data_IF_754645568459
#
_entry.id   IF_754645568459
#
_cell.length_a   1.000
_cell.length_b   1.000
_cell.length_c   1.000
_cell.angle_alpha   90.00
_cell.angle_beta   90.00
_cell.angle_gamma   90.00
#
_symmetry.space_group_name_H-M   'P 1'
#
loop_
_entity.id
_entity.type
_entity.pdbx_description
1 polymer ?
#
# COMPACT_ATOMS: atom_id res chain seq x y z
N UNK A 1 4.10 -10.83 -14.19
CA UNK A 1 2.52 -10.31 -13.89
C UNK A 1 1.84 -9.49 -14.82
N UNK A 2 0.79 -9.80 -15.35
CA UNK A 2 -0.37 -9.30 -16.00
C UNK A 2 -1.50 -8.59 -15.05
N UNK A 3 -1.85 -7.60 -16.01
CA UNK A 3 -3.26 -6.82 -15.07
C UNK A 3 -4.06 -7.49 -14.93
N UNK A 4 -4.89 -9.07 -15.47
CA UNK A 4 -5.49 -9.73 -15.26
C UNK A 4 -5.40 -10.77 -13.79
N UNK A 5 -3.95 -10.63 -13.62
CA UNK A 5 -3.50 -11.63 -12.32
C UNK A 5 -3.79 -10.54 -11.11
N UNK A 6 -4.20 -9.21 -10.92
CA UNK A 6 -4.52 -8.61 -9.84
C UNK A 6 -6.31 -8.07 -10.32
N UNK A 7 -6.43 -7.98 -11.47
CA UNK A 7 -8.08 -7.90 -12.06
C UNK A 7 -8.56 -8.64 -13.01
N UNK A 8 -8.83 -9.74 -12.25
CA UNK A 8 -9.22 -10.74 -13.15
C UNK A 8 -10.97 -10.34 -14.43
N UNK A 9 -11.31 -9.35 -13.66
CA UNK A 9 -12.82 -8.56 -14.16
C UNK A 9 -12.36 -7.12 -14.01
N UNK A 10 -13.00 -6.42 -15.01
CA UNK A 10 -13.04 -5.12 -15.31
C UNK A 10 -13.82 -4.69 -13.83
N UNK A 11 -13.39 -4.16 -13.30
CA UNK A 11 -14.14 -3.51 -12.04
C UNK A 11 -15.43 -2.19 -12.41
N UNK A 12 -16.58 -2.67 -12.53
CA UNK A 12 -17.55 -1.90 -12.11
C UNK A 12 -17.30 -1.08 -11.06
N UNK A 13 -16.39 0.22 -10.66
CA UNK A 13 -16.31 0.55 -9.95
C UNK A 13 -17.63 1.54 -8.96
N UNK A 14 -18.78 1.84 -10.17
CA UNK A 14 -19.95 2.58 -8.84
C UNK A 14 -20.29 1.11 -7.98
N UNK A 15 -20.99 0.35 -9.11
CA UNK A 15 -21.77 -1.41 -8.18
C UNK A 15 -20.74 -1.37 -6.86
N UNK A 16 -19.36 -1.38 -7.31
CA UNK A 16 -18.31 -1.91 -6.13
C UNK A 16 -18.37 -1.10 -5.00
N UNK A 17 -18.55 0.40 -5.25
CA UNK A 17 -18.79 1.03 -3.68
C UNK A 17 -20.14 1.11 -3.59
N UNK A 18 -21.12 0.96 -4.13
CA UNK A 18 -22.61 0.56 -3.30
C UNK A 18 -22.25 -0.57 -2.77
N UNK A 19 -21.88 -1.64 -3.38
CA UNK A 19 -22.22 -3.06 -2.74
C UNK A 19 -21.39 -3.53 -1.20
N UNK A 20 -20.03 -2.50 -1.55
CA UNK A 20 -19.23 -2.93 -0.22
C UNK A 20 -19.60 -1.56 1.20
N UNK A 21 -20.57 -0.33 0.54
CA UNK A 21 -21.10 0.68 1.40
C UNK A 21 -19.78 1.37 2.00
N UNK A 22 -18.74 1.75 1.04
CA UNK A 22 -17.56 2.67 1.04
C UNK A 22 -17.94 3.93 0.96
N UNK A 23 -19.11 4.34 0.22
CA UNK A 23 -20.08 5.46 0.16
C UNK A 23 -19.68 6.15 1.90
N UNK A 24 -20.17 5.39 2.46
CA UNK A 24 -20.60 6.07 4.14
C UNK A 24 -19.02 5.67 5.03
N UNK A 25 -18.29 5.11 4.37
CA UNK A 25 -16.62 5.52 4.92
C UNK A 25 -16.18 6.53 4.71
N UNK A 26 -16.17 7.23 2.94
CA UNK A 26 -15.58 7.85 2.63
C UNK A 26 -16.29 9.26 2.75
N UNK A 27 -17.38 9.52 2.91
CA UNK A 27 -18.50 10.83 2.93
C UNK A 27 -18.74 11.10 1.61
N UNK A 28 -20.10 11.25 1.60
CA UNK A 28 -20.70 11.56 0.25
C UNK A 28 -20.46 13.03 -0.37
N UNK A 29 -19.96 13.99 0.38
CA UNK A 29 -19.22 15.14 0.33
C UNK A 29 -17.98 15.30 -0.51
N UNK A 30 -16.72 14.41 -0.14
CA UNK A 30 -16.14 14.09 -0.50
C UNK A 30 -15.88 13.03 -2.14
N UNK A 31 -16.62 12.91 -2.27
CA UNK A 31 -17.13 11.90 -3.35
C UNK A 31 -17.63 12.54 -4.49
N UNK A 32 -18.62 13.39 -4.15
CA UNK A 32 -19.22 14.73 -5.09
C UNK A 32 -17.71 15.74 -5.55
N UNK A 33 -17.29 15.68 -4.71
CA UNK A 33 -15.78 16.82 -5.14
C UNK A 33 -14.88 16.10 -5.73
N UNK A 34 -14.33 14.75 -5.44
CA UNK A 34 -13.27 14.34 -6.46
C UNK A 34 -13.97 14.13 -8.06
N UNK A 35 -15.15 13.52 -7.99
CA UNK A 35 -15.93 13.32 -9.36
C UNK A 35 -15.78 14.33 -10.67
N UNK A 36 -15.92 15.91 -9.58
CA UNK A 36 -16.09 16.93 -10.17
C UNK A 36 -14.48 17.65 -10.72
N UNK A 37 -13.63 16.75 -10.04
CA UNK A 37 -12.00 17.11 -10.52
C UNK A 37 -11.39 16.20 -11.68
N UNK A 38 -11.55 15.18 -11.80
CA UNK A 38 -11.12 14.38 -13.11
C UNK A 38 -11.85 14.57 -14.21
N UNK A 39 -12.60 15.56 -14.16
CA UNK A 39 -12.76 16.10 -15.75
C UNK A 39 -12.36 17.07 -15.80
N UNK A 40 -10.84 17.76 -15.43
CA UNK A 40 -10.08 18.50 -15.59
C UNK A 40 -8.17 17.81 -15.31
N UNK A 41 -8.30 17.36 -16.65
CA UNK A 41 -6.61 16.82 -17.03
C UNK A 41 -5.72 17.31 -16.50
N UNK A 42 -5.13 17.93 -14.81
CA UNK A 42 -3.80 18.41 -14.82
C UNK A 42 -4.05 19.07 -13.05
N UNK A 43 -3.76 17.24 -12.66
CA UNK A 43 -3.88 17.32 -10.72
C UNK A 43 -2.11 17.94 -10.55
N UNK A 44 -1.42 18.46 -11.37
CA UNK A 44 0.09 18.67 -10.98
C UNK A 44 0.18 20.12 -10.87
N UNK A 45 -0.48 20.81 -10.83
CA UNK A 45 -0.39 22.49 -10.80
C UNK A 45 -0.94 23.54 -9.75
N UNK A 46 -1.64 22.85 -8.33
CA UNK A 46 -1.79 23.24 -7.31
C UNK A 46 -1.82 22.74 -5.99
N UNK A 47 -0.49 22.00 -5.82
CA UNK A 47 0.00 21.27 -4.75
C UNK A 47 0.15 22.94 -3.88
N UNK A 48 -0.25 23.68 -3.60
CA UNK A 48 0.46 24.51 -2.56
C UNK A 48 1.17 23.56 -1.60
N UNK A 49 2.10 23.62 -1.46
CA UNK A 49 2.92 23.05 -0.08
C UNK A 49 2.67 24.16 1.04
N UNK A 50 2.01 24.93 1.02
CA UNK A 50 1.51 25.76 2.56
C UNK A 50 0.14 25.30 2.71
N UNK A 51 -0.55 24.76 3.06
CA UNK A 51 -2.00 24.01 2.89
C UNK A 51 -1.69 22.49 3.81
N UNK A 52 -1.42 22.40 5.00
CA UNK A 52 -1.89 21.15 5.76
C UNK A 52 -2.77 20.33 5.34
N UNK A 53 -3.66 20.76 4.41
CA UNK A 53 -4.76 19.52 3.95
C UNK A 53 -4.52 18.21 3.56
N UNK A 54 -5.10 17.12 3.69
CA UNK A 54 -4.65 16.25 3.01
C UNK A 54 -5.43 16.22 1.79
N UNK A 55 -4.79 15.54 0.72
CA UNK A 55 -5.15 15.60 -0.51
C UNK A 55 -6.71 14.94 -1.02
N UNK A 56 -7.59 15.49 -1.71
CA UNK A 56 -8.90 15.05 -1.80
C UNK A 56 -8.85 13.45 -2.56
N UNK A 57 -9.72 12.22 -2.16
CA UNK A 57 -9.30 10.91 -2.05
C UNK A 57 -9.52 10.69 -3.66
N UNK A 58 -8.51 9.81 -4.34
CA UNK A 58 -9.04 9.28 -5.65
C UNK A 58 -9.40 8.31 -5.26
N UNK A 59 -10.87 7.70 -5.67
CA UNK A 59 -11.98 6.56 -5.32
C UNK A 59 -11.76 6.04 -6.41
N UNK A 60 -11.60 5.60 -7.04
CA UNK A 60 -11.00 4.73 -8.34
C UNK A 60 -9.69 3.60 -7.91
N UNK A 61 -8.25 4.32 -7.19
CA UNK A 61 -7.34 3.67 -6.16
C UNK A 61 -8.25 3.18 -5.01
N UNK A 62 -8.66 3.72 -4.47
CA UNK A 62 -9.74 3.61 -3.08
C UNK A 62 -9.98 2.15 -3.23
N UNK A 63 -11.10 2.26 -4.17
CA UNK A 63 -11.64 0.87 -4.59
C UNK A 63 -10.92 0.11 -5.32
N UNK A 64 -9.45 -0.02 -5.93
CA UNK A 64 -8.61 -0.79 -6.21
C UNK A 64 -8.06 -1.44 -5.08
N UNK A 65 -7.79 -0.54 -4.17
CA UNK A 65 -7.08 -0.67 -2.93
C UNK A 65 -8.06 -2.40 -2.08
N UNK A 66 -9.22 -1.43 -2.33
CA UNK A 66 -9.84 -2.12 -1.26
C UNK A 66 -10.27 -3.88 -1.90
N UNK A 67 -10.95 -3.69 -3.45
CA UNK A 67 -10.60 -4.89 -4.11
C UNK A 67 -9.96 -5.76 -4.41
N UNK A 68 -8.44 -5.31 -4.10
CA UNK A 68 -7.00 -6.07 -4.03
C UNK A 68 -6.78 -6.89 -2.69
N UNK A 69 -7.11 -5.99 -1.77
CA UNK A 69 -6.96 -6.61 -0.46
C UNK A 69 -8.00 -7.65 0.00
N UNK A 70 -9.36 -7.52 -0.81
CA UNK A 70 -10.34 -8.34 -0.69
C UNK A 70 -9.86 -10.02 -1.40
N UNK A 71 -9.70 -9.38 -2.64
CA UNK A 71 -9.64 -10.86 -3.54
C UNK A 71 -8.30 -11.77 -2.89
N UNK A 72 -7.06 -10.83 -2.46
CA UNK A 72 -6.39 -11.50 -1.92
C UNK A 72 -6.79 -12.90 -0.74
N UNK A 73 -7.78 -12.22 0.33
CA UNK A 73 -7.85 -12.69 1.04
C UNK A 73 -6.66 -11.97 2.47
N UNK A 74 -6.48 -10.92 2.41
CA UNK A 74 -5.29 -10.51 2.77
C UNK A 74 -5.35 -10.29 4.52
N UNK A 75 -4.40 -10.88 5.22
CA UNK A 75 -4.34 -10.58 6.82
C UNK A 75 -3.66 -9.56 7.69
N UNK A 76 -2.77 -9.25 6.73
CA UNK A 76 -1.83 -8.82 7.39
C UNK A 76 -1.49 -7.30 6.14
N UNK A 77 -1.19 -5.87 6.81
CA UNK A 77 -0.99 -5.16 5.46
C UNK A 77 -0.36 -3.95 6.33
N UNK A 78 0.67 -3.57 5.56
CA UNK A 78 1.67 -2.32 6.08
C UNK A 78 1.32 -1.15 4.88
N UNK A 79 1.05 -0.23 5.26
CA UNK A 79 0.75 1.12 4.66
C UNK A 79 2.23 2.41 5.24
N UNK A 80 2.35 3.04 4.05
CA UNK A 80 3.50 4.02 4.21
C UNK A 80 2.92 5.38 3.83
N UNK A 81 2.42 6.00 4.36
CA UNK A 81 1.59 7.26 4.30
C UNK A 81 -0.12 7.06 4.88
N UNK A 82 -0.90 7.97 5.59
CA UNK A 82 -1.73 7.87 6.04
C UNK A 82 -3.50 8.47 5.69
N UNK A 83 -4.32 8.33 5.30
CA UNK A 83 -4.94 8.65 4.76
C UNK A 83 -6.33 7.99 4.53
N UNK A 84 -6.84 8.25 3.61
CA UNK A 84 -8.46 7.40 3.63
C UNK A 84 -8.02 6.08 3.01
N UNK A 85 -6.66 5.97 2.23
CA UNK A 85 -6.48 4.73 2.11
C UNK A 85 -6.74 3.72 3.28
N UNK A 86 -6.27 4.14 4.66
CA UNK A 86 -6.42 2.95 5.99
C UNK A 86 -7.57 3.06 6.40
N UNK A 87 -8.72 3.86 5.98
CA UNK A 87 -9.44 3.62 6.12
C UNK A 87 -10.22 2.14 5.10
N UNK A 88 -10.13 2.57 4.00
CA UNK A 88 -10.36 1.07 3.11
C UNK A 88 -9.88 -0.38 3.24
N UNK A 89 -8.40 0.25 3.16
CA UNK A 89 -7.61 -1.05 3.85
C UNK A 89 -8.11 -1.29 5.07
N UNK A 90 -8.37 -0.89 5.99
CA UNK A 90 -9.04 -1.25 7.53
C UNK A 90 -10.48 -1.98 7.11
N UNK A 91 -10.75 -1.33 6.06
CA UNK A 91 -12.43 -1.69 6.07
C UNK A 91 -12.62 -3.14 5.78
N UNK A 92 -11.34 -3.44 4.14
CA UNK A 92 -11.12 -4.93 3.24
C UNK A 92 -11.00 -5.73 4.33
N UNK A 93 -9.65 -5.61 4.84
CA UNK A 93 -9.16 -6.40 5.93
C UNK A 93 -10.35 -6.61 7.33
N UNK A 94 -10.72 -5.63 7.61
CA UNK A 94 -12.91 -6.75 8.73
C UNK A 94 -12.88 -7.44 7.73
N UNK A 95 -13.65 -7.24 6.83
CA UNK A 95 -14.29 -8.41 5.78
C UNK A 95 -13.77 -8.99 5.60
N UNK A 96 -12.54 -9.49 5.16
CA UNK A 96 -11.61 -10.37 5.48
C UNK A 96 -11.55 -11.64 6.58
N UNK A 97 -11.58 -11.07 7.64
CA UNK A 97 -11.55 -11.72 9.26
C UNK A 97 -13.07 -12.31 9.43
N UNK A 98 -13.86 -11.68 8.75
CA UNK A 98 -15.91 -12.27 8.46
C UNK A 98 -15.40 -13.50 8.29
N UNK A 99 -14.48 -14.20 7.38
CA UNK A 99 -14.56 -15.72 6.36
C UNK A 99 -14.04 -16.25 8.22
N UNK A 100 -15.53 -17.28 7.99
CA UNK A 100 -14.90 -18.64 9.02
C UNK A 100 -14.19 -19.79 7.95
N UNK A 101 -13.99 -19.75 6.71
CA UNK A 101 -13.35 -20.60 6.23
C UNK A 101 -11.85 -20.29 6.92
N UNK A 102 -11.31 -19.69 7.56
CA UNK A 102 -9.62 -19.04 8.01
C UNK A 102 -8.86 -20.36 8.16
N UNK A 103 -7.95 -20.96 7.58
CA UNK A 103 -6.86 -22.09 8.37
C UNK A 103 -6.43 -21.76 9.81
N UNK A 104 -5.76 -22.43 10.44
CA UNK A 104 -5.03 -22.45 11.40
C UNK A 104 -3.71 -21.97 10.74
N UNK A 105 -3.14 -20.60 10.34
CA UNK A 105 -2.11 -20.03 10.27
C UNK A 105 -1.26 -19.56 11.20
N UNK A 106 0.12 -19.66 11.00
CA UNK A 106 0.62 -18.85 11.66
C UNK A 106 1.15 -17.79 11.50
N UNK A 107 0.63 -16.36 12.08
CA UNK A 107 0.12 -15.27 11.92
C UNK A 107 0.22 -14.03 13.29
N UNK A 108 1.09 -13.75 13.88
CA UNK A 108 0.94 -12.90 15.08
C UNK A 108 0.07 -11.59 14.90
N UNK A 109 -0.12 -10.92 13.85
CA UNK A 109 -0.70 -9.87 13.12
C UNK A 109 -1.93 -10.21 12.32
N UNK A 110 -2.52 -11.52 12.82
CA UNK A 110 -3.77 -11.27 11.94
C UNK A 110 -5.02 -10.75 12.26
N UNK A 111 -5.57 -10.29 10.88
CA UNK A 111 -6.76 -9.09 10.82
C UNK A 111 -5.94 -7.67 10.96
N UNK A 112 -5.05 -7.06 11.00
CA UNK A 112 -4.20 -6.29 11.11
C UNK A 112 -3.43 -5.30 10.27
N UNK A 113 -4.33 -3.83 9.79
CA UNK A 113 -3.36 -2.67 9.24
C UNK A 113 -2.52 -1.75 9.91
N UNK A 114 -1.30 -1.81 9.74
CA UNK A 114 -0.21 -1.29 10.15
C UNK A 114 0.27 -0.09 9.30
N UNK A 115 -0.05 1.32 9.88
CA UNK A 115 0.25 2.43 8.79
C UNK A 115 0.84 3.35 9.44
N UNK A 116 2.03 3.51 9.19
CA UNK A 116 3.32 4.40 8.88
C UNK A 116 3.04 5.91 8.01
N UNK A 117 3.39 6.97 9.55
CA UNK A 117 3.51 8.08 8.56
C UNK A 117 4.73 9.22 9.52
N UNK A 118 4.87 9.88 8.46
CA UNK A 118 6.06 11.08 9.07
C UNK A 118 4.77 11.97 9.86
N UNK A 119 3.69 12.39 9.81
CA UNK A 119 2.89 13.30 10.42
C UNK A 119 1.50 13.12 11.48
N UNK A 120 2.06 13.41 12.71
CA UNK A 120 0.91 13.21 13.88
C UNK A 120 -0.55 13.99 13.05
N UNK A 121 -0.31 15.09 12.78
CA UNK A 121 -1.33 15.90 12.65
C UNK A 121 -2.20 14.58 11.11
N UNK A 122 -1.78 14.16 10.18
CA UNK A 122 -2.19 13.64 9.32
C UNK A 122 -2.76 11.90 10.29
N UNK A 123 -2.15 11.46 10.98
CA UNK A 123 -2.60 9.89 11.82
C UNK A 123 -3.79 10.71 12.80
N UNK A 124 -3.45 11.95 13.84
CA UNK A 124 -5.05 12.40 14.05
C UNK A 124 -6.34 12.63 13.63
N UNK A 125 -6.07 13.12 12.32
CA UNK A 125 -6.92 13.26 11.37
C UNK A 125 -7.65 12.16 11.15
N UNK A 126 -6.91 10.79 10.51
CA UNK A 126 -7.40 9.87 10.29
C UNK A 126 -7.96 9.09 11.04
N UNK A 127 -6.92 9.16 12.20
CA UNK A 127 -8.26 8.43 13.48
C UNK A 127 -9.82 8.71 13.69
N UNK A 128 -9.74 10.47 13.64
CA UNK A 128 -10.96 10.79 13.85
C UNK A 128 -11.86 10.22 13.24
N UNK A 129 -11.71 9.93 11.67
CA UNK A 129 -12.36 9.62 10.48
C UNK A 129 -12.69 8.40 10.25
N UNK A 130 -12.06 7.43 11.64
CA UNK A 130 -12.00 5.58 11.39
C UNK A 130 -13.60 5.55 12.10
N UNK A 131 -14.44 4.66 11.60
CA UNK A 131 -15.16 4.24 12.26
C UNK A 131 -15.47 3.59 13.43
N UNK A 132 -15.87 3.43 14.52
CA UNK A 132 -15.67 2.55 16.17
C UNK A 132 -15.04 1.04 15.57
N UNK A 133 -15.98 0.26 14.69
CA UNK A 133 -16.13 -0.82 14.26
C UNK A 133 -14.88 -1.39 14.01
N UNK A 134 -13.72 -0.33 13.56
CA UNK A 134 -12.52 -0.65 12.34
C UNK A 134 -11.17 -0.26 13.57
N UNK A 135 -11.78 0.26 14.36
CA UNK A 135 -10.71 1.15 15.51
C UNK A 135 -9.49 -0.34 15.69
N UNK A 136 -9.99 -1.32 16.18
CA UNK A 136 -9.40 -2.59 16.86
C UNK A 136 -8.64 -2.70 14.88
N UNK A 137 -8.37 -2.86 14.67
CA UNK A 137 -8.18 -3.43 13.00
C UNK A 137 -6.32 -2.29 13.04
N UNK A 138 -6.73 -1.56 12.75
CA UNK A 138 -5.60 -0.29 12.40
C UNK A 138 -4.19 0.16 13.69
N UNK A 139 -3.47 0.24 13.36
CA UNK A 139 -2.31 0.42 14.36
C UNK A 139 -1.53 1.16 13.65
N UNK A 140 -1.75 3.02 14.23
CA UNK A 140 -0.79 3.93 13.64
C UNK A 140 0.95 3.85 14.23
N UNK A 141 1.40 4.21 13.33
CA UNK A 141 2.76 4.46 14.01
C UNK A 141 3.72 5.47 13.61
N UNK A 142 4.38 6.77 14.37
CA UNK A 142 4.39 7.83 14.01
C UNK A 142 5.91 7.35 13.93
N UNK A 143 6.35 7.38 12.69
CA UNK A 143 8.06 7.44 12.52
C UNK A 143 8.58 8.73 11.65
N UNK A 144 9.73 9.21 12.26
CA UNK A 144 10.10 10.63 11.23
C UNK A 144 11.14 9.26 10.25
N UNK A 145 11.47 10.49 9.33
CA UNK A 145 12.37 9.44 8.19
C UNK A 145 13.72 10.72 7.66
N UNK A 146 14.84 9.78 7.45
CA UNK A 146 15.62 10.69 7.11
C UNK A 146 16.47 9.99 5.73
N UNK A 147 17.14 10.94 5.43
CA UNK A 147 18.09 10.97 4.02
C UNK A 147 19.05 9.71 4.62
N UNK A 148 19.20 8.81 3.55
CA UNK A 148 20.39 7.73 4.22
C UNK A 148 20.80 6.82 2.60
N UNK A 149 21.71 5.81 3.12
CA UNK A 149 22.26 5.38 1.94
C UNK A 149 21.58 3.73 1.76
N UNK A 150 21.58 3.60 0.83
CA UNK A 150 21.27 1.72 0.61
C UNK A 150 22.34 1.24 -0.47
N UNK A 151 23.30 0.48 -0.53
CA UNK A 151 24.22 -0.30 -1.69
C UNK A 151 24.37 1.56 -2.18
N UNK A 152 25.19 2.57 -1.71
CA UNK A 152 25.54 3.33 -1.99
C UNK A 152 24.83 4.06 -2.92
N UNK A 153 23.65 3.97 -2.71
CA UNK A 153 22.88 5.40 -3.43
C UNK A 153 22.08 5.55 -2.50
N UNK A 154 21.45 7.13 -2.66
CA UNK A 154 20.86 8.01 -1.67
C UNK A 154 19.72 7.81 -1.83
N UNK A 155 18.54 7.99 -0.68
CA UNK A 155 17.42 7.10 -0.40
C UNK A 155 16.96 7.80 1.10
N UNK A 156 15.30 6.90 1.38
CA UNK A 156 15.21 7.62 2.67
C UNK A 156 14.98 6.40 3.25
N UNK A 157 14.30 6.36 4.64
CA UNK A 157 14.61 5.28 5.68
C UNK A 157 13.91 6.17 6.61
N UNK A 158 12.34 5.30 6.97
CA UNK A 158 11.74 5.78 8.44
C UNK A 158 12.76 4.97 9.48
N UNK A 159 12.43 5.87 10.68
CA UNK A 159 13.38 5.44 11.91
C UNK A 159 13.09 4.43 12.41
N UNK A 160 11.98 3.86 12.35
CA UNK A 160 11.12 2.71 13.02
C UNK A 160 10.32 2.52 12.01
N UNK A 161 10.03 1.02 12.17
CA UNK A 161 9.31 0.18 11.01
C UNK A 161 8.48 -0.80 12.61
N UNK A 162 7.10 -0.98 12.23
CA UNK A 162 6.66 -2.05 12.91
C UNK A 162 7.06 -3.51 12.63
N UNK A 163 7.29 -4.39 13.35
CA UNK A 163 7.98 -5.95 13.61
C UNK A 163 6.74 -6.89 13.13
N UNK A 164 6.30 -6.77 11.89
CA UNK A 164 5.62 -7.65 10.89
C UNK A 164 5.55 -8.06 9.89
N UNK A 165 4.95 -9.14 9.20
CA UNK A 165 5.33 -9.60 8.52
C UNK A 165 4.04 -9.82 7.27
N UNK A 166 3.94 -8.72 6.50
CA UNK A 166 2.48 -8.28 5.74
C UNK A 166 2.40 -8.94 4.51
N UNK A 167 1.59 -9.24 4.09
CA UNK A 167 1.12 -9.71 2.76
C UNK A 167 0.83 -8.43 1.27
N UNK A 168 0.64 -7.94 2.32
CA UNK A 168 0.47 -6.35 1.42
C UNK A 168 1.12 -5.48 1.64
N UNK A 169 2.13 -4.91 0.92
CA UNK A 169 2.87 -3.29 1.38
C UNK A 169 2.13 -2.41 0.47
N UNK A 170 1.50 -1.18 0.76
CA UNK A 170 0.60 -0.35 0.53
C UNK A 170 2.14 0.88 0.43
N UNK A 171 2.44 1.53 -0.64
CA UNK A 171 3.84 3.20 -0.65
C UNK A 171 2.88 4.01 -1.36
N UNK A 172 2.08 5.15 -0.51
CA UNK A 172 1.85 6.52 -0.93
C UNK A 172 2.32 7.45 0.50
N UNK A 173 3.25 7.00 0.96
CA UNK A 173 4.55 7.96 1.79
C UNK A 173 5.73 7.56 1.90
N UNK A 174 6.92 8.29 2.60
CA UNK A 174 6.16 9.80 2.83
C UNK A 174 6.40 10.95 1.88
N UNK A 175 5.95 11.77 2.12
CA UNK A 175 5.79 13.75 1.30
C UNK A 175 7.39 13.87 1.11
N UNK A 176 7.81 14.31 0.16
CA UNK A 176 9.12 14.89 -0.11
C UNK A 176 10.36 15.90 0.56
N UNK A 177 9.06 17.04 1.47
CA UNK A 177 9.71 17.36 2.34
C UNK A 177 9.41 16.89 3.65
N UNK A 178 9.27 15.51 3.92
CA UNK A 178 8.72 15.27 5.40
C UNK A 178 11.10 14.90 5.57
N UNK A 179 11.60 14.63 4.65
CA UNK A 179 12.71 13.68 4.92
C UNK A 179 13.97 15.01 5.85
N UNK A 180 14.39 14.24 6.56
CA UNK A 180 15.17 14.99 7.22
C UNK A 180 17.09 14.95 7.12
N UNK A 181 17.78 15.82 7.19
CA UNK A 181 19.31 15.26 6.81
C UNK A 181 19.35 15.94 5.25
N UNK A 182 20.44 15.57 4.96
CA UNK A 182 21.03 15.29 3.74
C UNK A 182 22.37 14.54 3.83
N UNK A 183 22.43 13.92 2.31
CA UNK A 183 23.80 12.96 1.86
C UNK A 183 24.87 13.49 1.03
N UNK A 184 25.61 14.30 1.52
CA UNK A 184 26.60 15.40 0.45
C UNK A 184 25.76 16.12 0.20
N UNK A 185 24.84 17.38 0.74
CA UNK A 185 24.33 18.18 0.42
C UNK A 185 22.59 17.95 -0.21
N UNK A 186 22.40 16.63 -1.10
CA UNK A 186 21.45 16.44 -1.66
C UNK A 186 20.20 15.30 -0.49
N UNK A 187 19.25 16.16 -1.14
CA UNK A 187 17.81 15.79 0.09
C UNK A 187 16.54 15.69 -0.65
N UNK A 188 15.99 14.97 -0.47
CA UNK A 188 14.57 15.21 -1.36
C UNK A 188 13.97 16.61 -1.40
N UNK A 189 14.11 17.49 -0.15
CA UNK A 189 13.77 18.69 -0.15
C UNK A 189 13.70 19.55 -1.09
N UNK A 190 13.44 19.31 -1.96
CA UNK A 190 13.46 19.79 -3.17
C UNK A 190 11.90 19.67 -4.23
N UNK A 191 11.51 20.81 -5.21
CA UNK A 191 10.27 20.42 -5.59
C UNK A 191 10.10 19.27 -6.94
N UNK A 192 11.47 18.97 -7.21
CA UNK A 192 11.73 18.10 -8.74
C UNK A 192 12.17 16.57 -7.38
N UNK A 193 12.47 15.80 -6.69
CA UNK A 193 12.48 15.00 -6.51
C UNK A 193 11.57 14.13 -5.28
N UNK A 194 11.45 13.32 -5.44
CA UNK A 194 10.44 11.84 -4.86
C UNK A 194 11.58 11.48 -3.63
N UNK A 195 10.90 11.22 -2.33
CA UNK A 195 11.45 9.92 -1.40
C UNK A 195 12.06 8.87 -2.62
N UNK A 196 12.95 8.17 -1.88
CA UNK A 196 13.70 6.77 -2.48
C UNK A 196 13.00 6.09 -1.48
N UNK A 197 12.31 5.36 -1.03
CA UNK A 197 11.62 5.07 0.56
C UNK A 197 12.70 3.06 0.72
N UNK A 198 13.70 3.34 0.75
CA UNK A 198 14.24 2.13 1.32
C UNK A 198 13.67 0.88 2.39
N UNK A 199 13.03 1.24 3.14
CA UNK A 199 12.43 0.10 4.28
C UNK A 199 12.27 -1.16 3.52
N UNK A 200 11.52 -1.38 2.08
CA UNK A 200 11.05 -2.63 1.98
C UNK A 200 13.02 -3.54 1.36
N UNK A 201 13.28 -2.87 0.57
CA UNK A 201 14.25 -3.54 0.39
C UNK A 201 15.30 -3.95 1.84
N UNK A 202 15.11 -2.72 2.77
CA UNK A 202 15.65 -3.63 4.04
C UNK A 202 15.03 -4.74 4.81
N UNK A 203 13.87 -4.98 4.44
CA UNK A 203 13.09 -6.46 5.20
C UNK A 203 13.11 -7.49 3.98
N UNK A 204 13.45 -7.00 3.17
CA UNK A 204 13.12 -8.14 1.47
C UNK A 204 13.14 -9.33 1.77
N UNK A 205 14.49 -9.70 2.60
CA UNK A 205 14.69 -11.09 2.82
C UNK A 205 13.27 -12.17 4.01
N UNK A 206 12.92 -10.96 4.78
CA UNK A 206 12.00 -11.24 5.90
C UNK A 206 10.62 -11.75 5.01
N UNK A 207 10.51 -10.97 3.80
CA UNK A 207 8.78 -11.36 3.27
C UNK A 207 8.60 -12.36 2.88
N UNK A 208 7.80 -12.90 3.10
CA UNK A 208 7.17 -13.97 2.51
C UNK A 208 6.58 -14.52 1.61
N UNK A 209 6.93 -15.57 0.40
CA UNK A 209 6.44 -15.40 -0.92
C UNK A 209 4.72 -15.05 -0.89
N UNK A 210 4.27 -14.95 -1.74
CA UNK A 210 3.31 -14.40 -2.11
C UNK A 210 2.61 -12.87 -1.57
N UNK A 211 4.02 -12.28 -1.00
CA UNK A 211 4.03 -10.89 -0.54
C UNK A 211 3.50 -10.14 -2.04
N UNK A 212 2.68 -8.85 -1.83
CA UNK A 212 2.35 -7.82 -2.95
C UNK A 212 2.98 -6.46 -2.33
N UNK A 213 3.09 -5.89 -3.03
CA UNK A 213 3.93 -4.11 -3.20
C UNK A 213 2.65 -3.55 -4.18
N UNK A 214 2.40 -2.75 -3.95
CA UNK A 214 1.82 -1.55 -4.70
C UNK A 214 2.64 0.11 -3.78
N UNK A 215 2.48 0.26 -5.45
CA UNK A 215 3.57 1.82 -5.14
C UNK A 215 2.49 2.92 -5.95
N UNK A 216 1.68 3.91 -5.13
CA UNK A 216 0.35 4.57 -6.01
C UNK A 216 1.69 6.26 -5.97
N UNK A 217 0.95 6.07 -8.03
CA UNK A 217 1.79 7.67 -8.48
C UNK A 217 3.38 8.02 -8.55
N UNK A 218 4.01 7.08 -7.40
CA UNK A 218 6.08 6.87 -6.99
C UNK A 218 6.42 6.43 -8.14
N UNK A 219 6.42 6.41 -9.32
CA UNK A 219 7.22 5.85 -10.83
C UNK A 219 8.70 5.71 -9.99
N UNK A 220 9.27 7.17 -9.77
CA UNK A 220 10.56 6.83 -9.18
C UNK A 220 10.87 6.14 -8.37
N UNK A 221 10.21 6.22 -6.79
CA UNK A 221 10.55 5.27 -6.10
C UNK A 221 10.47 3.79 -6.05
N UNK A 222 9.72 3.79 -7.08
CA UNK A 222 9.21 2.30 -8.08
C UNK A 222 10.47 0.98 -8.67
N UNK A 223 11.02 2.36 -9.36
CA UNK A 223 12.13 1.99 -10.42
C UNK A 223 13.52 1.76 -9.74
N UNK A 224 13.32 2.75 -8.22
CA UNK A 224 14.67 2.73 -7.29
C UNK A 224 14.20 0.92 -6.41
N UNK A 225 13.24 0.64 -6.12
CA UNK A 225 12.85 -0.36 -5.44
C UNK A 225 13.39 -1.59 -6.54
N UNK A 226 12.79 -1.54 -7.36
CA UNK A 226 12.98 -2.57 -8.63
C UNK A 226 14.32 -3.03 -9.09
N UNK A 227 15.42 -1.63 -9.26
CA UNK A 227 16.72 -2.02 -9.75
C UNK A 227 17.56 -2.16 -8.47
N UNK A 228 16.84 -2.83 -6.95
CA UNK A 228 17.72 -3.13 -5.90
C UNK A 228 17.24 -4.21 -5.26
N UNK A 229 15.72 -4.57 -5.88
CA UNK A 229 15.06 -6.08 -4.98
C UNK A 229 15.79 -7.27 -6.02
N UNK A 230 16.38 -7.71 -4.99
CA UNK A 230 17.49 -9.25 -4.92
C UNK A 230 16.48 -10.44 -4.88
N UNK A 231 15.57 -10.54 -5.05
CA UNK A 231 14.49 -12.01 -4.81
C UNK A 231 13.64 -12.15 -6.07
N UNK A 232 12.68 -12.74 -6.33
CA UNK A 232 12.12 -13.56 -7.49
C UNK A 232 10.96 -13.15 -7.53
N UNK A 233 11.05 -11.08 -7.86
CA UNK A 233 9.96 -10.22 -7.61
C UNK A 233 9.12 -10.18 -8.97
N UNK A 234 8.09 -10.60 -9.37
CA UNK A 234 7.28 -10.47 -10.98
C UNK A 234 6.64 -8.92 -10.24
N UNK A 235 7.07 -8.16 -11.41
CA UNK A 235 6.66 -6.96 -11.52
C UNK A 235 5.42 -6.05 -12.97
N UNK A 236 4.43 -5.41 -12.77
CA UNK A 236 3.73 -4.53 -13.70
C UNK A 236 3.76 -2.96 -13.11
N UNK A 237 3.75 -2.28 -14.50
CA UNK A 237 3.40 -1.08 -14.54
C UNK A 237 2.16 -0.49 -14.86
N UNK A 238 1.08 -0.16 -14.28
CA UNK A 238 -0.37 -0.05 -15.23
C UNK A 238 -0.42 1.47 -15.32
N UNK A 239 -0.16 1.86 -16.52
CA UNK A 239 0.00 3.20 -16.85
C UNK A 239 -1.48 4.06 -16.38
N UNK A 240 -2.70 3.65 -16.94
CA UNK A 240 -3.62 3.82 -16.23
C UNK A 240 -3.92 4.06 -15.48
N UNK A 241 -3.47 3.48 -14.01
CA UNK A 241 -3.94 3.70 -12.88
C UNK A 241 -2.84 4.47 -12.15
N UNK A 242 -1.75 4.50 -12.54
CA UNK A 242 -0.27 5.15 -12.29
C UNK A 242 0.05 4.30 -10.93
N UNK A 243 -0.08 3.07 -11.21
CA UNK A 243 0.24 2.39 -10.43
C UNK A 243 1.35 1.08 -10.55
N UNK A 244 1.93 1.19 -9.53
CA UNK A 244 3.30 -0.43 -9.97
C UNK A 244 2.80 -1.54 -8.54
N UNK A 245 3.43 -2.74 -9.09
CA UNK A 245 2.63 -3.94 -8.75
C UNK A 245 4.28 -4.73 -8.66
N UNK A 246 4.44 -4.74 -7.45
CA UNK A 246 5.43 -6.15 -7.34
C UNK A 246 4.52 -7.53 -6.40
N UNK A 247 4.91 -8.72 -7.08
CA UNK A 247 4.52 -9.47 -6.22
C UNK A 247 5.65 -10.73 -6.20
N UNK A 248 6.14 -11.15 -4.82
CA UNK A 248 7.42 -12.34 -4.26
C UNK A 248 6.87 -13.80 -4.94
N UNK A 249 6.98 -14.21 -6.84
CA UNK A 249 6.76 -15.86 -6.65
C UNK A 249 7.80 -16.17 -6.68
N UNK A 250 7.80 -17.40 -5.15
CA UNK A 250 9.08 -18.23 -4.93
C UNK A 250 8.20 -19.00 -4.43
N UNK A 251 9.08 -20.10 -4.22
CA UNK A 251 8.33 -21.74 -3.47
C UNK A 251 8.03 -21.25 -2.25
N UNK A 252 6.74 -21.90 -1.66
CA UNK A 252 6.59 -21.16 -0.14
C UNK A 252 7.69 -21.76 0.69
N UNK A 253 7.57 -20.87 2.17
CA UNK A 253 9.18 -21.01 2.97
C UNK A 253 7.70 -22.45 4.10
N UNK A 254 7.87 -23.39 3.62
CA UNK A 254 7.36 -24.07 4.35
C UNK A 254 5.99 -24.34 4.77
N UNK A 255 5.15 -25.24 5.28
CA UNK A 255 3.88 -25.46 5.54
C UNK A 255 3.27 -24.28 5.82
N UNK A 256 3.82 -23.38 6.55
CA UNK A 256 2.99 -22.70 7.32
C UNK A 256 2.86 -21.61 6.04
N UNK A 257 3.57 -20.94 5.75
CA UNK A 257 3.23 -20.17 3.84
C UNK A 257 2.57 -20.50 3.05
N UNK A 258 3.55 -22.30 2.83
CA UNK A 258 2.23 -22.71 2.10
C UNK A 258 0.87 -22.95 2.25
N UNK A 259 0.19 -22.72 3.83
CA UNK A 259 -0.99 -22.81 3.69
C UNK A 259 -1.96 -21.39 4.18
N UNK A 260 -0.99 -20.48 4.48
CA UNK A 260 -1.52 -19.09 3.77
C UNK A 260 -1.41 -18.84 2.48
N UNK A 261 -0.69 -19.23 1.59
CA UNK A 261 -0.73 -18.90 -0.14
C UNK A 261 -1.81 -19.92 -0.23
N UNK A 262 -2.60 -21.01 0.17
CA UNK A 262 -3.54 -21.67 -0.12
C UNK A 262 -4.75 -21.28 -0.12
N UNK A 263 -4.65 -20.40 1.15
CA UNK A 263 -6.10 -19.31 1.56
C UNK A 263 -5.78 -18.35 0.82
N UNK A 264 -5.03 -17.58 0.75
CA UNK A 264 -5.11 -16.10 0.28
C UNK A 264 -4.97 -16.15 -0.95
N UNK A 265 -4.27 -16.94 -2.05
CA UNK A 265 -4.06 -16.97 -3.27
C UNK A 265 -4.57 -18.00 -4.47
N UNK A 266 -4.82 -19.34 -3.17
CA UNK A 266 -4.95 -20.65 -4.03
C UNK A 266 -4.21 -20.85 -4.86
N UNK A 267 -4.54 -21.98 -6.09
CA UNK A 267 -4.06 -22.75 -7.13
C UNK A 267 -3.58 -21.09 -7.96
N UNK A 268 -3.60 -20.33 -8.30
CA UNK A 268 -3.75 -19.66 -9.05
C UNK A 268 -2.32 -18.87 -9.01
N UNK A 269 -1.27 -18.80 -7.67
CA UNK A 269 -0.10 -18.96 -7.18
C UNK A 269 0.41 -19.66 -7.77
N UNK A 270 0.43 -20.65 -7.87
CA UNK A 270 1.31 -21.92 -8.21
C UNK A 270 1.51 -21.82 -9.62
N UNK A 271 0.30 -21.46 -10.61
CA UNK A 271 0.49 -21.08 -11.96
C UNK A 271 1.08 -20.49 -12.53
N UNK A 272 0.84 -19.27 -11.85
CA UNK A 272 1.89 -17.93 -12.21
C UNK A 272 3.61 -18.30 -11.68
N UNK A 273 3.40 -19.09 -10.19
CA UNK A 273 5.26 -19.16 -10.34
C UNK A 273 5.24 -20.74 -11.29
N UNK A 274 5.14 -21.48 -11.86
CA UNK A 274 5.40 -21.92 -12.49
C UNK A 274 5.69 -21.51 -14.26
N UNK A 275 4.91 -20.34 -14.49
CA UNK A 275 4.85 -19.59 -15.56
C UNK A 275 6.21 -18.87 -15.69
N UNK A 276 6.78 -18.62 -14.64
CA UNK A 276 8.29 -17.81 -14.06
C UNK A 276 9.35 -18.74 -14.03
N UNK A 277 9.57 -19.77 -14.08
CA UNK A 277 10.46 -21.03 -14.01
C UNK A 277 10.68 -21.48 -15.23
#
# INVERSE_FOLDING_TARGET
MNISDLFPEKIDYRKYLINNKLESLIGKNEISKTIKKTTNKNPFHNVNPKNNEPLPPEFDDLIRLHFIIKKRKATTVLEYGVGYSSIVLADAIFKNSQDNSIPKIRCSNLFELHSVDTSKEYINITKKRIPKRLSSIINFHFSNVTMSEFNGRICTLFDSNPNISPDIIYVDGPDQFSPTGDIRGISTRHSDRMPMVADILSMEHFLCPGTLIIFDGRTANARFVKSNLQRNWSYLYVEEFDQHFFELLETPLGEHNKKKIDYCLGEYYYERLNRTI
#
